data_IF_221096523639
#
_entry.id   IF_221096523639
#
_cell.length_a   1.000
_cell.length_b   1.000
_cell.length_c   1.000
_cell.angle_alpha   90.00
_cell.angle_beta   90.00
_cell.angle_gamma   90.00
#
_symmetry.space_group_name_H-M   'P 1'
#
loop_
_entity.id
_entity.type
_entity.pdbx_description
1 polymer ?
#
# COMPACT_ATOMS: atom_id res chain seq x y z
N UNK A 1 10.79 -19.45 12.83
CA UNK A 1 11.11 -20.09 11.56
C UNK A 1 11.31 -18.74 10.66
N UNK A 2 11.35 -17.87 10.58
CA UNK A 2 11.19 -16.83 9.61
C UNK A 2 13.08 -15.79 9.65
N UNK A 3 13.45 -15.55 11.36
CA UNK A 3 14.50 -15.34 11.93
C UNK A 3 16.08 -16.03 11.29
N UNK A 4 16.10 -17.52 11.10
CA UNK A 4 17.03 -18.04 10.68
C UNK A 4 17.09 -17.75 9.03
N UNK A 5 16.42 -17.62 8.21
CA UNK A 5 16.27 -17.15 6.91
C UNK A 5 16.60 -16.20 6.56
N UNK A 6 16.20 -15.55 7.12
CA UNK A 6 17.22 -14.18 7.45
C UNK A 6 18.65 -13.64 8.11
N UNK A 7 18.83 -14.64 8.38
CA UNK A 7 20.40 -14.75 9.24
C UNK A 7 21.25 -15.60 7.89
N UNK A 8 20.48 -16.21 7.41
CA UNK A 8 21.14 -16.55 5.90
C UNK A 8 21.55 -16.49 4.68
N UNK A 9 20.33 -15.36 4.94
CA UNK A 9 20.42 -14.28 3.41
C UNK A 9 21.52 -13.09 3.77
N UNK A 10 21.40 -12.78 5.21
CA UNK A 10 23.11 -11.95 5.28
C UNK A 10 23.83 -12.50 5.12
N UNK A 11 24.04 -13.68 5.93
CA UNK A 11 25.22 -14.09 6.11
C UNK A 11 25.98 -14.83 4.22
N UNK A 12 24.93 -14.84 3.27
CA UNK A 12 25.36 -14.98 1.93
C UNK A 12 25.82 -14.11 1.44
N UNK A 13 25.19 -12.43 2.04
CA UNK A 13 25.71 -11.60 1.33
C UNK A 13 27.30 -11.07 1.30
N UNK A 14 27.63 -11.62 2.69
CA UNK A 14 29.33 -11.57 3.06
C UNK A 14 30.11 -12.57 1.64
N UNK A 15 29.54 -13.98 2.32
CA UNK A 15 30.48 -15.02 1.62
C UNK A 15 29.84 -14.65 -0.38
N UNK A 16 29.31 -13.85 -0.97
CA UNK A 16 29.38 -13.51 -1.91
C UNK A 16 29.98 -12.65 -2.67
N UNK A 17 30.34 -11.04 -1.60
CA UNK A 17 31.29 -10.08 -1.30
C UNK A 17 32.86 -10.67 -1.09
N UNK A 18 33.06 -11.75 -0.51
CA UNK A 18 34.38 -12.39 -0.33
C UNK A 18 34.85 -13.33 -1.63
N UNK A 19 33.72 -14.05 -1.81
CA UNK A 19 34.06 -14.41 -3.40
C UNK A 19 34.23 -13.74 -4.53
N UNK A 20 33.89 -12.63 -4.73
CA UNK A 20 33.97 -11.81 -5.56
C UNK A 20 34.91 -10.82 -5.59
N UNK A 21 35.52 -10.15 -4.65
CA UNK A 21 36.75 -9.39 -3.81
C UNK A 21 37.94 -10.55 -4.26
N UNK A 22 38.11 -11.68 -3.52
CA UNK A 22 39.30 -12.79 -4.35
C UNK A 22 39.53 -12.76 -5.83
N UNK A 23 38.30 -13.01 -6.87
CA UNK A 23 38.19 -12.92 -8.21
C UNK A 23 38.79 -11.53 -8.72
N UNK A 24 38.09 -10.76 -7.90
CA UNK A 24 38.50 -8.60 -8.52
C UNK A 24 40.04 -8.76 -8.33
N UNK A 25 40.66 -9.15 -7.14
CA UNK A 25 42.29 -9.14 -6.68
C UNK A 25 42.66 -10.22 -7.71
N UNK A 26 42.30 -11.32 -8.57
CA UNK A 26 43.26 -11.96 -9.08
C UNK A 26 43.13 -11.50 -10.80
N UNK A 27 42.11 -10.63 -10.83
CA UNK A 27 41.06 -10.22 -12.25
C UNK A 27 42.73 -9.28 -12.81
N UNK A 28 42.84 -9.53 -14.11
CA UNK A 28 43.99 -8.20 -14.20
C UNK A 28 43.40 -6.92 -15.16
N UNK A 29 42.27 -7.14 -15.68
CA UNK A 29 41.74 -5.62 -15.23
C UNK A 29 39.92 -5.84 -14.90
N UNK A 30 39.76 -4.41 -14.79
CA UNK A 30 37.84 -4.25 -14.30
C UNK A 30 37.10 -4.94 -15.75
N UNK A 31 37.73 -5.26 -16.84
CA UNK A 31 36.73 -5.61 -17.43
C UNK A 31 36.69 -7.02 -17.97
N UNK A 32 37.57 -7.69 -17.52
CA UNK A 32 37.96 -8.80 -17.50
C UNK A 32 37.09 -9.45 -16.31
N UNK A 33 37.08 -8.44 -15.22
CA UNK A 33 35.95 -9.10 -13.94
C UNK A 33 35.04 -9.10 -14.04
N UNK A 34 34.52 -7.86 -15.11
CA UNK A 34 33.25 -7.69 -14.88
C UNK A 34 32.60 -8.55 -15.92
N UNK A 35 33.24 -8.86 -17.03
CA UNK A 35 32.76 -10.14 -18.26
C UNK A 35 32.84 -11.53 -17.50
N UNK A 36 33.73 -11.95 -16.50
CA UNK A 36 33.21 -12.88 -15.76
C UNK A 36 32.19 -12.95 -14.53
N UNK A 37 31.99 -12.37 -14.06
CA UNK A 37 31.11 -11.53 -13.41
C UNK A 37 29.31 -12.02 -13.70
N UNK A 38 29.82 -11.06 -14.85
CA UNK A 38 28.19 -11.70 -15.68
C UNK A 38 28.32 -12.82 -16.35
N UNK A 39 29.30 -13.88 -16.69
CA UNK A 39 28.83 -15.01 -16.93
C UNK A 39 28.64 -16.13 -15.71
N UNK A 40 29.56 -15.85 -15.22
CA UNK A 40 29.29 -16.68 -13.63
C UNK A 40 28.09 -16.64 -12.60
N UNK A 41 28.02 -15.22 -12.16
CA UNK A 41 27.39 -14.51 -11.45
C UNK A 41 25.65 -14.12 -11.77
N UNK A 42 25.73 -13.70 -12.84
CA UNK A 42 25.15 -12.75 -13.26
C UNK A 42 24.51 -11.54 -13.05
N UNK A 43 25.21 -11.16 -12.43
CA UNK A 43 26.10 -9.48 -11.67
C UNK A 43 26.10 -8.75 -12.59
N UNK A 44 25.41 -7.58 -12.53
CA UNK A 44 25.62 -6.12 -13.22
C UNK A 44 27.37 -5.71 -12.05
N UNK A 45 28.19 -5.11 -12.93
CA UNK A 45 29.18 -4.55 -12.36
C UNK A 45 28.97 -3.45 -10.98
N UNK A 46 27.86 -2.92 -10.96
CA UNK A 46 27.30 -1.89 -9.64
C UNK A 46 26.93 -3.32 -8.59
N UNK A 47 25.89 -4.47 -9.53
CA UNK A 47 25.92 -5.41 -8.16
C UNK A 47 27.25 -6.13 -7.86
N UNK A 48 27.80 -6.50 -8.93
CA UNK A 48 29.53 -7.14 -7.88
C UNK A 48 29.94 -5.81 -6.98
N UNK A 49 30.14 -5.06 -7.04
CA UNK A 49 30.77 -3.77 -6.40
C UNK A 49 30.00 -3.30 -5.00
N UNK A 50 28.58 -3.61 -5.32
CA UNK A 50 27.96 -3.53 -3.96
C UNK A 50 28.10 -4.44 -3.50
N UNK A 51 28.48 -5.99 -3.79
CA UNK A 51 28.65 -7.12 -2.87
C UNK A 51 30.08 -6.97 -2.26
N UNK A 52 31.10 -6.74 -2.65
CA UNK A 52 32.64 -6.57 -2.92
C UNK A 52 32.67 -5.16 -1.77
N UNK A 53 31.83 -4.53 -1.74
CA UNK A 53 31.83 -3.39 -0.57
C UNK A 53 31.12 -3.37 0.54
N UNK A 54 29.85 -4.28 0.52
CA UNK A 54 29.70 -5.14 1.88
C UNK A 54 30.62 -5.83 2.68
N UNK A 55 31.29 -6.61 2.03
CA UNK A 55 32.32 -7.21 2.84
C UNK A 55 34.09 -6.54 3.03
N UNK A 56 34.18 -5.74 2.66
CA UNK A 56 35.50 -4.29 2.37
C UNK A 56 35.22 -3.72 4.05
N UNK A 57 33.86 -3.30 3.65
CA UNK A 57 33.86 -1.90 4.27
C UNK A 57 33.20 -2.55 5.96
N UNK A 58 31.75 -3.54 5.99
CA UNK A 58 31.27 -3.87 6.92
C UNK A 58 31.65 -5.01 7.92
N UNK A 59 32.63 -5.88 7.08
CA UNK A 59 33.33 -7.17 7.50
C UNK A 59 33.34 -6.63 9.24
N UNK A 60 33.91 -5.77 9.93
CA UNK A 60 34.03 -5.93 11.24
C UNK A 60 32.98 -5.58 12.52
N UNK A 61 31.60 -5.67 11.27
CA UNK A 61 29.84 -5.53 11.44
C UNK A 61 30.02 -6.99 11.82
N UNK A 62 29.78 -7.88 11.02
CA UNK A 62 29.43 -9.10 10.00
C UNK A 62 28.80 -9.75 10.97
N UNK A 63 28.98 -9.86 12.19
CA UNK A 63 28.37 -10.75 13.88
C UNK A 63 27.13 -9.70 14.10
N UNK A 64 26.68 -8.92 14.03
CA UNK A 64 25.82 -8.07 14.52
C UNK A 64 25.03 -7.67 13.19
N UNK A 65 25.39 -7.66 12.01
CA UNK A 65 24.43 -7.42 11.11
C UNK A 65 23.81 -8.66 10.54
N UNK A 66 24.42 -9.96 10.73
CA UNK A 66 24.07 -11.46 10.84
C UNK A 66 22.82 -11.53 11.49
N UNK A 67 23.32 -11.29 12.80
CA UNK A 67 22.29 -11.38 13.99
C UNK A 67 21.28 -10.86 14.36
N UNK A 68 21.16 -9.61 13.57
CA UNK A 68 20.19 -8.76 13.47
C UNK A 68 19.38 -9.12 11.85
N UNK A 69 19.83 -9.82 11.46
CA UNK A 69 19.08 -10.05 10.05
C UNK A 69 18.99 -8.84 9.30
N UNK A 70 19.59 -8.39 8.83
CA UNK A 70 19.81 -6.96 8.19
C UNK A 70 19.23 -7.27 6.89
N UNK A 71 18.47 -6.95 6.02
CA UNK A 71 18.44 -7.20 4.39
C UNK A 71 19.51 -6.57 3.76
N UNK A 72 20.06 -7.41 2.55
CA UNK A 72 20.96 -6.78 1.59
C UNK A 72 21.14 -5.31 1.10
N UNK A 73 19.96 -4.87 0.94
CA UNK A 73 19.50 -3.11 0.12
C UNK A 73 20.03 -2.33 1.58
N UNK A 74 19.97 -2.85 2.64
CA UNK A 74 20.51 -1.95 4.18
C UNK A 74 21.53 -2.28 3.99
N UNK A 75 22.70 -3.62 4.13
CA UNK A 75 24.09 -3.63 3.72
C UNK A 75 24.65 -2.68 2.47
N UNK A 76 24.04 -2.50 1.53
CA UNK A 76 24.54 -1.86 0.24
C UNK A 76 24.14 -0.17 0.73
N UNK A 77 23.27 0.34 1.19
CA UNK A 77 23.42 1.40 1.49
C UNK A 77 24.26 1.93 2.41
N UNK A 78 25.10 0.81 3.59
CA UNK A 78 25.39 1.23 4.87
C UNK A 78 27.11 1.09 4.21
N UNK A 79 27.37 0.15 3.27
CA UNK A 79 28.37 0.04 2.91
C UNK A 79 29.43 1.00 2.18
N UNK A 80 28.55 2.10 1.52
CA UNK A 80 28.85 2.93 1.16
C UNK A 80 29.46 4.31 2.08
N UNK A 81 28.74 3.80 2.94
CA UNK A 81 28.69 5.20 4.29
C UNK A 81 30.17 5.27 5.45
N UNK A 82 30.24 6.82 5.62
CA UNK A 82 31.78 6.99 6.77
C UNK A 82 31.23 5.68 7.82
N UNK A 83 32.52 5.70 8.24
CA UNK A 83 32.62 4.95 9.60
C UNK A 83 31.77 4.64 10.76
N UNK A 84 31.44 6.40 11.04
CA UNK A 84 30.62 7.05 12.25
C UNK A 84 29.34 6.38 11.99
N UNK A 85 28.80 6.92 10.38
CA UNK A 85 27.44 6.59 10.17
C UNK A 85 27.20 5.48 10.25
N UNK A 86 28.22 4.23 9.68
CA UNK A 86 27.85 2.89 9.91
C UNK A 86 27.94 2.40 11.44
N UNK A 87 28.73 2.58 12.83
CA UNK A 87 29.05 2.41 13.80
C UNK A 87 27.80 3.05 14.41
N UNK A 88 27.28 4.05 14.05
CA UNK A 88 25.53 4.40 14.87
C UNK A 88 24.71 3.43 14.59
N UNK A 89 24.32 2.92 13.14
CA UNK A 89 23.61 2.27 12.89
C UNK A 89 23.45 1.21 13.21
N UNK A 90 24.84 0.57 13.86
CA UNK A 90 25.41 -0.74 14.19
C UNK A 90 24.69 -0.91 15.94
N UNK A 91 25.08 0.23 16.43
CA UNK A 91 24.88 0.53 17.64
C UNK A 91 23.11 0.49 18.00
N UNK A 92 22.58 1.19 17.00
CA UNK A 92 20.91 1.06 17.11
C UNK A 92 20.66 0.01 16.66
N UNK A 93 21.18 -1.25 15.85
CA UNK A 93 20.70 -2.23 15.71
C UNK A 93 21.05 -3.37 17.36
N UNK A 94 21.83 -3.67 18.17
CA UNK A 94 22.37 -3.72 19.30
C UNK A 94 21.45 -3.32 20.43
N UNK A 95 20.44 -1.84 19.86
CA UNK A 95 19.81 -1.49 20.70
C UNK A 95 18.28 -1.94 20.75
N UNK A 96 18.05 -2.60 19.59
CA UNK A 96 16.64 -3.38 19.30
C UNK A 96 15.85 -2.70 18.47
N UNK A 97 16.73 -1.41 18.18
CA UNK A 97 15.78 -0.80 16.86
C UNK A 97 16.53 -1.11 15.29
N UNK A 98 15.47 -0.88 14.74
CA UNK A 98 15.66 -1.47 13.19
C UNK A 98 14.97 0.16 12.45
N UNK A 99 16.07 0.31 11.88
CA UNK A 99 15.88 1.41 10.92
C UNK A 99 15.76 1.08 9.63
N UNK A 100 14.57 1.42 9.00
CA UNK A 100 14.76 1.16 7.30
C UNK A 100 15.70 1.92 6.83
N UNK A 101 15.96 0.79 5.53
CA UNK A 101 16.59 1.45 4.43
C UNK A 101 16.57 2.52 4.00
N UNK A 102 15.54 3.48 3.74
CA UNK A 102 15.36 5.10 3.71
C UNK A 102 15.70 5.33 4.78
N UNK A 103 15.70 5.31 5.94
CA UNK A 103 15.88 6.17 7.02
C UNK A 103 17.92 5.98 7.42
N UNK A 104 18.40 4.43 6.85
CA UNK A 104 19.97 4.36 6.41
C UNK A 104 20.37 5.30 5.19
N UNK A 105 19.74 5.41 4.58
CA UNK A 105 19.86 5.97 2.76
C UNK A 105 20.10 7.59 3.72
N UNK A 106 19.05 8.13 4.29
CA UNK A 106 19.11 9.86 5.04
C UNK A 106 20.57 9.81 6.00
N UNK A 107 20.42 9.19 6.74
CA UNK A 107 22.20 8.92 7.61
C UNK A 107 23.24 8.82 6.69
N UNK A 108 23.31 8.15 5.77
CA UNK A 108 24.32 8.13 4.73
C UNK A 108 24.83 9.46 3.73
N UNK A 109 23.55 9.49 3.14
CA UNK A 109 23.22 11.38 2.65
C UNK A 109 24.20 12.29 3.24
N UNK A 110 24.09 12.57 4.64
CA UNK A 110 24.57 13.56 5.63
C UNK A 110 23.26 14.43 5.65
N UNK A 111 21.99 13.90 5.10
CA UNK A 111 20.63 14.97 5.59
C UNK A 111 20.21 14.47 7.04
N UNK A 112 20.99 15.62 7.91
CA UNK A 112 19.99 15.41 8.88
C UNK A 112 18.94 16.22 8.42
N UNK A 113 17.47 14.92 8.67
CA UNK A 113 16.28 15.29 8.52
C UNK A 113 16.05 16.95 8.68
N UNK A 114 16.08 17.13 7.25
CA UNK A 114 15.61 18.31 6.68
C UNK A 114 13.92 18.35 6.99
N UNK A 115 13.07 18.70 7.51
CA UNK A 115 11.14 18.50 7.65
C UNK A 115 11.55 18.70 5.96
N UNK A 116 10.66 17.21 5.56
CA UNK A 116 10.30 17.79 4.31
C UNK A 116 8.93 18.41 4.32
N UNK A 117 9.25 19.19 3.34
CA UNK A 117 8.61 20.40 3.18
C UNK A 117 6.97 19.95 2.85
N UNK A 118 6.42 20.56 3.55
CA UNK A 118 4.88 20.25 3.30
C UNK A 118 4.08 20.24 1.36
N UNK A 119 3.07 19.09 1.23
CA UNK A 119 3.12 18.68 0.08
C UNK A 119 2.54 19.74 -0.35
N UNK A 120 1.92 20.75 0.28
CA UNK A 120 1.21 22.02 0.00
C UNK A 120 1.64 23.11 -0.75
N UNK A 121 3.46 23.08 0.04
CA UNK A 121 4.66 24.34 -0.07
C UNK A 121 5.41 24.11 -1.18
N UNK A 122 4.97 22.74 -2.03
CA UNK A 122 5.99 22.40 -3.29
C UNK A 122 5.52 22.75 -4.21
N UNK A 123 6.23 23.26 -5.14
CA UNK A 123 5.54 24.00 -6.52
C UNK A 123 5.36 22.94 -7.74
N UNK A 124 4.56 22.97 -8.52
CA UNK A 124 4.66 22.54 -9.98
C UNK A 124 4.10 21.10 -9.99
N UNK A 125 4.79 19.69 -10.51
CA UNK A 125 4.06 18.72 -10.97
C UNK A 125 4.73 17.85 -9.85
N UNK A 126 5.46 18.38 -9.15
CA UNK A 126 6.43 17.54 -8.16
C UNK A 126 5.39 17.64 -6.73
N UNK A 127 4.69 18.98 -6.22
CA UNK A 127 3.87 19.50 -5.66
C UNK A 127 2.17 18.28 -5.58
N UNK A 128 2.29 18.52 -6.81
CA UNK A 128 0.84 17.52 -7.26
C UNK A 128 0.80 16.46 -7.13
N UNK A 129 1.60 15.80 -7.13
CA UNK A 129 2.00 14.28 -7.37
C UNK A 129 2.06 14.29 -5.72
N UNK A 130 2.66 15.08 -4.61
CA UNK A 130 3.06 14.47 -3.42
C UNK A 130 1.42 15.00 -2.60
N UNK A 131 1.10 15.93 -3.13
CA UNK A 131 -0.52 15.96 -2.85
C UNK A 131 -1.66 14.98 -3.14
N UNK A 132 -1.22 14.22 -4.58
CA UNK A 132 -2.48 13.33 -4.56
C UNK A 132 -1.91 11.98 -4.00
N UNK A 133 -0.69 11.75 -3.58
CA UNK A 133 -0.36 11.04 -2.41
C UNK A 133 -0.45 10.78 -1.43
N UNK A 134 -0.73 11.98 -0.78
CA UNK A 134 -1.06 12.11 0.80
C UNK A 134 -2.59 12.17 0.49
N UNK A 135 -3.23 12.26 -0.24
CA UNK A 135 -4.83 12.20 -0.34
C UNK A 135 -5.40 10.69 -0.54
N UNK A 136 -4.35 9.89 -1.31
CA UNK A 136 -4.49 8.86 -1.29
C UNK A 136 -4.22 7.77 -0.36
N UNK A 137 -3.44 8.01 0.34
CA UNK A 137 -2.88 7.43 1.56
C UNK A 137 -3.66 7.55 3.13
N UNK A 138 -4.49 9.13 3.25
CA UNK A 138 -5.19 9.19 4.10
C UNK A 138 -6.70 9.22 3.81
N UNK A 139 -6.95 8.96 2.77
CA UNK A 139 -8.62 9.02 2.00
C UNK A 139 -8.78 7.83 2.28
N UNK A 140 -8.34 6.66 1.36
CA UNK A 140 -8.48 5.39 1.06
C UNK A 140 -8.60 4.76 2.99
N UNK A 141 -8.15 5.02 4.15
CA UNK A 141 -8.27 4.27 5.12
C UNK A 141 -9.67 5.12 5.36
N UNK A 142 -10.32 5.79 5.65
CA UNK A 142 -11.56 6.94 5.53
C UNK A 142 -12.96 6.48 5.25
N UNK A 143 -12.23 6.10 4.02
CA UNK A 143 -13.35 5.63 3.07
C UNK A 143 -13.77 4.22 3.46
N UNK A 144 -12.35 3.53 4.06
CA UNK A 144 -12.82 2.31 4.21
C UNK A 144 -13.43 1.79 5.43
N UNK A 145 -13.16 2.60 6.34
CA UNK A 145 -14.01 2.57 7.80
C UNK A 145 -15.62 3.23 8.10
N UNK A 146 -15.35 4.05 6.71
CA UNK A 146 -17.08 4.22 6.57
C UNK A 146 -17.23 3.50 6.02
N UNK A 147 -17.39 2.64 4.91
CA UNK A 147 -18.59 1.71 4.64
C UNK A 147 -18.16 0.42 4.99
N UNK A 148 -17.34 0.06 6.15
CA UNK A 148 -17.40 -0.83 7.29
C UNK A 148 -18.41 -0.56 8.04
N UNK A 149 -18.85 0.93 8.93
CA UNK A 149 -19.68 1.32 9.29
C UNK A 149 -20.91 0.93 8.95
N UNK A 150 -21.09 1.72 7.39
CA UNK A 150 -22.58 1.45 6.28
C UNK A 150 -22.92 -0.24 6.88
N UNK A 151 -21.21 -1.09 6.27
CA UNK A 151 -22.39 -2.51 6.36
C UNK A 151 -22.27 -2.97 7.64
N UNK A 152 -21.89 -2.71 8.89
CA UNK A 152 -22.73 -2.70 10.30
C UNK A 152 -23.66 -2.20 10.56
N UNK A 153 -24.28 -1.13 9.93
CA UNK A 153 -25.17 -0.97 10.17
C UNK A 153 -26.41 -2.15 9.49
N UNK A 154 -26.41 -2.18 8.69
CA UNK A 154 -27.18 -3.13 7.55
C UNK A 154 -27.02 -4.33 8.04
N UNK A 155 -26.01 -5.13 8.63
CA UNK A 155 -25.90 -6.53 9.09
C UNK A 155 -26.95 -6.03 10.86
N UNK A 156 -27.08 -4.97 11.38
CA UNK A 156 -27.37 -5.24 12.36
C UNK A 156 -29.34 -4.45 11.92
N UNK A 157 -29.48 -4.26 10.92
CA UNK A 157 -30.65 -3.89 10.03
C UNK A 157 -31.30 -5.50 9.78
N UNK A 158 -30.01 -6.48 8.98
CA UNK A 158 -30.42 -7.80 8.30
C UNK A 158 -30.76 -8.95 9.66
N UNK A 159 -30.42 -8.42 10.96
CA UNK A 159 -30.99 -9.39 12.18
C UNK A 159 -32.21 -10.01 12.01
N UNK A 160 -33.75 -8.92 11.92
CA UNK A 160 -34.68 -9.41 11.91
C UNK A 160 -35.32 -10.10 10.91
N UNK A 161 -34.17 -9.98 9.53
CA UNK A 161 -34.51 -10.35 8.49
C UNK A 161 -34.23 -12.12 8.25
N UNK A 162 -33.48 -12.44 9.02
CA UNK A 162 -33.29 -13.50 9.18
C UNK A 162 -33.62 -14.49 10.39
N UNK A 163 -34.74 -13.84 11.42
CA UNK A 163 -36.14 -14.32 11.77
C UNK A 163 -37.10 -14.36 10.93
N UNK A 164 -37.26 -13.93 9.66
CA UNK A 164 -38.36 -13.73 9.03
C UNK A 164 -39.50 -12.29 8.74
N UNK A 165 -38.72 -11.63 9.69
CA UNK A 165 -39.48 -10.08 9.96
C UNK A 165 -38.93 -9.39 9.13
N UNK A 166 -39.87 -8.09 8.79
CA UNK A 166 -39.54 -7.15 7.82
C UNK A 166 -38.35 -5.94 8.32
N UNK A 167 -37.48 -5.38 7.64
CA UNK A 167 -36.62 -4.31 7.81
C UNK A 167 -37.30 -3.70 8.18
N UNK A 168 -36.76 -2.93 9.26
CA UNK A 168 -37.01 -1.39 9.87
C UNK A 168 -36.69 -0.39 8.74
N UNK A 169 -36.90 0.23 7.60
CA UNK A 169 -36.85 0.69 6.51
C UNK A 169 -36.66 2.03 6.65
N UNK A 170 -37.03 3.01 7.74
CA UNK A 170 -37.75 4.41 8.04
C UNK A 170 -36.55 4.70 8.92
N UNK A 171 -36.09 3.48 10.04
CA UNK A 171 -34.82 3.60 10.85
C UNK A 171 -33.37 3.33 10.25
N UNK A 172 -33.34 2.01 8.98
CA UNK A 172 -32.46 2.10 8.61
C UNK A 172 -31.97 3.18 7.60
N UNK A 173 -32.73 3.89 6.61
CA UNK A 173 -32.61 5.37 5.90
C UNK A 173 -31.74 6.03 6.75
N UNK A 174 -32.48 6.49 8.10
CA UNK A 174 -32.07 7.71 8.78
C UNK A 174 -30.92 7.27 8.95
N UNK A 175 -30.35 6.39 9.14
CA UNK A 175 -28.45 5.82 9.33
C UNK A 175 -27.52 5.62 8.32
N UNK A 176 -28.60 5.33 7.26
CA UNK A 176 -27.10 5.04 6.06
C UNK A 176 -27.73 6.36 4.77
N UNK A 177 -28.32 6.96 4.72
CA UNK A 177 -28.63 8.00 3.81
C UNK A 177 -27.61 9.04 3.90
N UNK A 178 -26.58 9.63 4.98
CA UNK A 178 -26.03 10.57 4.87
C UNK A 178 -24.38 10.10 4.57
N UNK A 179 -24.39 8.92 5.52
CA UNK A 179 -22.84 8.07 5.25
C UNK A 179 -23.00 7.83 3.90
N UNK A 180 -23.77 7.17 3.35
CA UNK A 180 -23.98 6.59 1.73
C UNK A 180 -23.66 7.42 0.84
N UNK A 181 -24.43 8.99 0.66
CA UNK A 181 -23.69 9.86 -0.29
C UNK A 181 -22.52 10.27 0.16
N UNK A 182 -22.14 10.73 1.57
CA UNK A 182 -20.71 11.15 1.94
C UNK A 182 -19.63 9.66 0.99
N UNK A 183 -19.62 8.99 1.21
CA UNK A 183 -18.92 7.46 0.98
C UNK A 183 -18.76 7.19 -0.55
N UNK A 184 -19.93 8.05 -1.24
CA UNK A 184 -20.16 8.18 -2.69
C UNK A 184 -19.11 9.14 -2.99
N UNK A 185 -19.31 9.80 -2.76
CA UNK A 185 -18.77 11.41 -3.11
C UNK A 185 -17.12 10.85 -2.56
N UNK A 186 -16.66 10.63 -1.50
CA UNK A 186 -15.30 10.43 -1.50
C UNK A 186 -14.75 9.19 -2.19
N UNK A 187 -15.41 8.21 -2.71
CA UNK A 187 -15.10 7.21 -3.67
C UNK A 187 -14.74 7.35 -4.78
N UNK A 188 -15.91 8.46 -5.33
CA UNK A 188 -15.60 9.22 -6.79
C UNK A 188 -14.34 10.26 -6.98
N UNK A 189 -14.11 10.76 -5.63
CA UNK A 189 -12.76 12.32 -5.63
C UNK A 189 -11.66 10.95 -5.83
N UNK A 190 -11.67 9.98 -5.20
CA UNK A 190 -10.44 9.35 -4.78
C UNK A 190 -9.83 8.62 -5.75
N UNK A 191 -10.82 7.89 -6.51
CA UNK A 191 -11.34 7.02 -7.89
C UNK A 191 -11.21 7.25 -9.28
N UNK A 192 -11.95 8.89 -9.45
CA UNK A 192 -12.41 9.13 -10.79
C UNK A 192 -11.49 10.20 -11.20
N UNK A 193 -11.50 10.67 -12.63
CA UNK A 193 -10.47 12.09 -13.01
C UNK A 193 -12.16 12.82 -13.26
N UNK A 194 -12.20 13.55 -13.50
CA UNK A 194 -13.33 14.93 -13.44
C UNK A 194 -13.27 14.80 -15.46
N UNK A 195 -14.95 14.93 -15.66
CA UNK A 195 -15.35 15.06 -17.00
C UNK A 195 -15.81 15.98 -17.43
N UNK A 196 -16.39 16.51 -19.05
CA UNK A 196 -17.22 17.55 -19.03
C UNK A 196 -18.74 16.63 -18.90
N UNK A 197 -19.74 16.99 -18.45
CA UNK A 197 -20.88 16.78 -18.56
C UNK A 197 -21.57 16.41 -19.84
N UNK A 198 -21.17 15.33 -20.71
CA UNK A 198 -21.96 15.27 -21.69
C UNK A 198 -23.50 14.91 -21.76
N UNK A 199 -24.16 14.98 -20.50
CA UNK A 199 -25.22 14.76 -20.33
C UNK A 199 -26.10 15.66 -20.02
N UNK A 200 -25.19 17.23 -20.26
CA UNK A 200 -25.60 18.51 -20.01
C UNK A 200 -25.75 19.57 -21.50
N UNK A 201 -26.85 20.22 -21.75
CA UNK A 201 -26.52 21.28 -23.08
C UNK A 201 -25.55 21.85 -22.04
N UNK A 202 -25.05 22.52 -21.30
CA UNK A 202 -24.02 23.29 -20.60
C UNK A 202 -22.89 22.39 -20.29
N UNK A 203 -22.17 23.00 -21.36
CA UNK A 203 -20.65 22.17 -21.20
C UNK A 203 -19.52 22.66 -20.30
N UNK A 204 -20.12 23.80 -19.57
CA UNK A 204 -19.22 23.88 -18.27
C UNK A 204 -19.09 23.11 -16.73
N UNK A 205 -20.69 22.65 -16.91
CA UNK A 205 -21.00 21.46 -15.80
C UNK A 205 -19.67 20.38 -15.94
N UNK A 206 -18.97 20.10 -15.10
CA UNK A 206 -18.36 18.91 -14.77
C UNK A 206 -18.80 17.71 -13.73
N UNK A 207 -17.76 17.15 -13.83
CA UNK A 207 -19.03 15.86 -13.38
C UNK A 207 -17.71 14.68 -13.03
N UNK A 208 -17.54 14.05 -12.16
CA UNK A 208 -16.69 12.38 -11.82
C UNK A 208 -17.10 11.51 -13.42
N UNK A 209 -15.76 11.26 -13.71
CA UNK A 209 -15.86 10.18 -14.74
C UNK A 209 -17.00 8.58 -14.15
N UNK A 210 -17.17 8.03 -14.97
CA UNK A 210 -18.04 6.76 -14.80
C UNK A 210 -16.99 5.46 -14.52
N UNK A 211 -17.07 4.87 -13.12
CA UNK A 211 -16.39 3.38 -13.36
C UNK A 211 -16.67 2.75 -14.71
N UNK A 212 -15.71 1.73 -15.17
CA UNK A 212 -15.90 0.83 -16.21
C UNK A 212 -17.01 0.20 -15.75
N UNK A 213 -17.91 -0.20 -16.98
CA UNK A 213 -19.07 -0.88 -17.05
C UNK A 213 -19.11 -2.46 -16.70
N UNK A 214 -19.64 -2.76 -15.31
CA UNK A 214 -19.87 -3.86 -15.11
C UNK A 214 -18.66 -4.60 -14.21
N UNK A 215 -17.84 -3.39 -13.72
CA UNK A 215 -16.86 -3.50 -12.47
C UNK A 215 -17.43 -3.70 -11.56
N UNK A 216 -16.87 -4.24 -10.52
CA UNK A 216 -17.52 -3.97 -8.96
C UNK A 216 -17.09 -2.53 -8.36
N UNK A 217 -16.64 -2.18 -8.82
CA UNK A 217 -16.58 -0.32 -8.18
C UNK A 217 -17.72 0.20 -9.11
N UNK A 218 -18.29 0.03 -10.20
CA UNK A 218 -19.90 0.73 -10.83
C UNK A 218 -20.52 0.13 -9.66
N UNK A 219 -20.51 -1.27 -9.50
CA UNK A 219 -21.48 -1.93 -8.34
C UNK A 219 -21.03 -0.97 -7.05
N UNK A 220 -20.37 -0.73 -6.28
CA UNK A 220 -20.27 -0.14 -5.00
C UNK A 220 -20.87 1.18 -5.25
N UNK A 221 -20.11 1.97 -6.41
CA UNK A 221 -21.23 3.53 -6.69
C UNK A 221 -22.37 3.56 -6.92
N UNK A 222 -23.34 2.53 -7.59
CA UNK A 222 -24.29 2.66 -7.40
C UNK A 222 -25.40 2.20 -6.65
N UNK A 223 -24.56 1.16 -5.73
CA UNK A 223 -24.72 0.61 -4.41
C UNK A 223 -25.13 1.99 -3.17
N UNK A 224 -24.00 3.05 -3.12
CA UNK A 224 -24.30 3.80 -2.31
C UNK A 224 -24.93 5.40 -3.05
N UNK A 225 -25.16 5.18 -4.07
CA UNK A 225 -26.27 6.34 -4.81
C UNK A 225 -27.30 6.02 -4.12
N UNK A 226 -28.26 4.15 -4.44
CA UNK A 226 -29.24 4.33 -4.12
C UNK A 226 -29.60 4.14 -2.43
N UNK A 227 -28.67 3.82 -1.24
CA UNK A 227 -28.42 3.54 -0.10
C UNK A 227 -28.68 5.61 0.17
N UNK A 228 -28.29 6.39 -1.01
CA UNK A 228 -28.19 7.83 -0.25
C UNK A 228 -29.47 8.71 -0.77
N UNK A 229 -30.47 7.62 -1.94
CA UNK A 229 -31.50 8.19 -2.33
C UNK A 229 -32.65 7.45 -1.64
N UNK A 230 -33.37 7.85 -0.71
CA UNK A 230 -34.72 7.83 -0.06
C UNK A 230 -35.89 6.51 -0.90
N UNK A 231 -36.07 7.61 -1.78
CA UNK A 231 -37.01 7.33 -2.46
C UNK A 231 -36.59 6.39 -3.42
N UNK A 232 -35.63 5.87 -3.97
CA UNK A 232 -35.13 4.83 -4.79
C UNK A 232 -34.92 3.60 -3.88
N UNK A 233 -35.42 3.13 -2.66
CA UNK A 233 -35.59 2.16 -1.63
C UNK A 233 -36.79 1.10 -1.72
N UNK A 234 -36.22 -0.31 -2.08
CA UNK A 234 -37.27 -1.00 -2.43
C UNK A 234 -38.12 -1.10 -1.29
N UNK A 235 -39.52 -1.62 -1.88
CA UNK A 235 -40.29 -1.57 -1.04
C UNK A 235 -40.38 -2.79 0.52
N UNK A 236 -40.85 -2.83 1.76
CA UNK A 236 -40.52 -3.03 2.88
C UNK A 236 -40.68 -4.70 2.72
N UNK A 237 -40.99 -5.80 1.58
CA UNK A 237 -40.94 -6.63 1.03
C UNK A 237 -39.84 -7.74 0.47
N UNK A 238 -38.93 -6.30 -0.16
CA UNK A 238 -37.99 -6.35 -1.08
C UNK A 238 -36.98 -5.84 -0.84
N UNK A 239 -37.44 -4.96 0.49
CA UNK A 239 -36.09 -4.31 1.41
C UNK A 239 -34.71 -5.51 2.06
N UNK A 240 -35.22 -6.28 2.73
CA UNK A 240 -34.16 -7.42 2.77
C UNK A 240 -33.60 -8.07 1.75
N UNK A 241 -34.21 -8.35 0.79
CA UNK A 241 -33.58 -8.98 -0.13
C UNK A 241 -32.68 -8.59 -1.20
N UNK A 242 -32.65 -7.35 -1.16
CA UNK A 242 -31.67 -6.44 -1.57
C UNK A 242 -30.69 -6.08 -0.93
N UNK A 243 -30.88 -5.79 0.35
CA UNK A 243 -30.19 -5.42 1.20
C UNK A 243 -28.86 -6.58 0.80
N UNK A 244 -29.54 -8.55 1.09
CA UNK A 244 -28.51 -9.19 0.95
C UNK A 244 -28.27 -9.53 -0.44
N UNK A 245 -28.63 -9.55 -1.83
CA UNK A 245 -28.26 -9.94 -2.55
C UNK A 245 -27.37 -9.00 -3.65
N UNK A 246 -27.59 -7.48 -3.24
CA UNK A 246 -27.30 -6.51 -3.87
C UNK A 246 -25.94 -5.55 -3.13
N UNK A 247 -26.76 -4.94 -2.02
CA UNK A 247 -25.86 -4.02 -1.11
C UNK A 247 -24.64 -4.66 -0.56
N UNK A 248 -24.81 -5.87 0.17
CA UNK A 248 -23.86 -6.54 1.48
C UNK A 248 -22.46 -6.87 0.40
N UNK A 249 -23.20 -7.51 -0.75
CA UNK A 249 -21.80 -8.35 -1.61
C UNK A 249 -20.87 -7.04 -1.81
N UNK A 250 -21.68 -5.52 -2.57
CA UNK A 250 -21.00 -4.47 -3.19
C UNK A 250 -20.25 -3.82 -1.95
N UNK A 251 -20.51 -4.02 -1.28
CA UNK A 251 -20.09 -3.31 0.17
C UNK A 251 -18.90 -4.16 0.86
N UNK A 252 -18.62 -5.24 1.27
CA UNK A 252 -18.06 -6.69 1.00
C UNK A 252 -16.62 -6.51 0.17
N UNK A 253 -17.33 -6.30 -1.31
CA UNK A 253 -15.96 -5.89 -2.26
C UNK A 253 -15.09 -4.93 -1.94
N UNK A 254 -15.39 -3.88 -1.58
CA UNK A 254 -14.97 -2.55 -1.28
C UNK A 254 -14.33 -2.47 -0.13
N UNK A 255 -14.53 -3.58 0.67
CA UNK A 255 -13.33 -3.33 2.29
C UNK A 255 -12.78 -4.42 1.94
N UNK A 256 -12.84 -5.17 0.67
CA UNK A 256 -11.94 -6.20 0.80
C UNK A 256 -11.79 -7.58 2.02
N UNK A 257 -13.58 -7.68 2.42
CA UNK A 257 -14.05 -8.40 3.32
C UNK A 257 -14.02 -9.93 2.19
N UNK A 258 -13.71 -11.10 2.97
CA UNK A 258 -14.66 -12.33 1.92
C UNK A 258 -15.91 -12.01 1.71
N UNK A 259 -16.50 -12.86 0.49
CA UNK A 259 -17.76 -12.43 0.26
C UNK A 259 -18.43 -13.46 1.17
N UNK A 260 -19.36 -13.01 2.02
CA UNK A 260 -20.22 -13.52 2.61
C UNK A 260 -20.95 -14.91 2.20
N UNK A 261 -20.70 -16.11 2.68
CA UNK A 261 -21.41 -17.26 2.26
C UNK A 261 -23.12 -16.51 1.50
N UNK A 262 -23.70 -16.44 0.84
CA UNK A 262 -24.84 -16.10 0.62
C UNK A 262 -25.78 -17.73 0.69
N UNK A 263 -26.32 -17.77 1.46
CA UNK A 263 -27.13 -19.26 1.91
C UNK A 263 -27.32 -19.73 0.13
N UNK A 264 -26.97 -20.65 -0.03
CA UNK A 264 -27.14 -21.24 -1.13
C UNK A 264 -28.93 -21.81 -1.39
N UNK A 265 -29.85 -21.38 -1.45
CA UNK A 265 -30.54 -22.54 -1.97
C UNK A 265 -31.20 -23.13 -2.75
N UNK A 266 -30.53 -24.51 -2.40
CA UNK A 266 -31.18 -25.69 -2.81
C UNK A 266 -32.93 -25.95 -2.71
#
# INVERSE_FOLDING_TARGET
MFASLGRKRTDEVFACGEMLAKVRGKSPSQEVFERWSKQACRLTRRGAGNYIAVHNNLRAHRKVLVDCSVPAAAMYALAGAEVETVASVVADLKAGKRPTVREIRALVSGDTQSAQPDPADIAGADGLRALARAKAQNGVPILVERLKGVLGDIQAALQPHFEGKNVAKGALVAKLEHPARRARSELENLALFVEPNSRSSETWRVHPAVFPHGSPWEAVSQVLFKLGGREEWPDANDLGTWLVTDVVPAIEFAVGAKPSKGISTE
#
